data_IF_443264500205
#
_entry.id   IF_443264500205
#
_cell.length_a   1.000
_cell.length_b   1.000
_cell.length_c   1.000
_cell.angle_alpha   90.00
_cell.angle_beta   90.00
_cell.angle_gamma   90.00
#
_symmetry.space_group_name_H-M   'P 1'
#
loop_
_entity.id
_entity.type
_entity.pdbx_description
1 polymer ?
#
# COMPACT_ATOMS: atom_id res chain seq x y z
N UNK A 1 3.75 20.20 2.92
CA UNK A 1 3.98 20.55 1.52
C UNK A 1 3.05 20.35 0.68
N UNK A 2 2.48 21.08 0.37
CA UNK A 2 1.56 21.40 -0.56
C UNK A 2 1.82 20.43 -1.79
N UNK A 3 0.95 19.39 -2.35
CA UNK A 3 1.02 18.85 -3.50
C UNK A 3 0.56 19.83 -4.58
N UNK A 4 0.89 20.35 -5.23
CA UNK A 4 0.86 21.01 -6.49
C UNK A 4 0.24 20.21 -7.52
N UNK A 5 -0.04 18.93 -7.66
CA UNK A 5 -0.35 18.15 -8.67
C UNK A 5 -1.78 17.34 -8.06
N UNK A 6 -2.25 17.87 -7.06
CA UNK A 6 -3.67 17.01 -6.78
C UNK A 6 -4.72 17.29 -7.63
N UNK A 7 -4.73 18.75 -8.19
CA UNK A 7 -5.57 19.51 -8.88
C UNK A 7 -5.54 19.74 -9.98
N UNK A 8 -4.71 18.56 -10.92
CA UNK A 8 -4.41 18.46 -11.92
C UNK A 8 -4.85 17.34 -12.60
N UNK A 9 -6.13 17.66 -13.34
CA UNK A 9 -7.27 16.36 -14.26
C UNK A 9 -6.01 15.60 -14.51
N UNK A 10 -5.01 15.60 -15.39
CA UNK A 10 -4.40 14.98 -16.07
C UNK A 10 -3.97 13.56 -14.96
N UNK A 11 -3.36 14.07 -13.85
CA UNK A 11 -2.75 13.36 -12.82
C UNK A 11 -3.70 12.67 -12.46
N UNK A 12 -5.13 13.19 -12.70
CA UNK A 12 -6.12 11.88 -11.68
C UNK A 12 -6.44 10.71 -13.00
N UNK A 13 -6.69 11.18 -14.16
CA UNK A 13 -6.85 10.33 -15.14
C UNK A 13 -5.63 9.00 -15.40
N UNK A 14 -4.62 9.52 -14.99
CA UNK A 14 -3.40 8.63 -14.90
C UNK A 14 -3.42 7.87 -13.84
N UNK A 15 -3.70 8.24 -12.48
CA UNK A 15 -3.79 7.44 -10.99
C UNK A 15 -5.11 6.30 -11.97
N UNK A 16 -6.01 6.59 -12.22
CA UNK A 16 -7.05 5.53 -12.47
C UNK A 16 -6.88 4.84 -13.39
N UNK A 17 -5.94 5.47 -15.00
CA UNK A 17 -5.20 4.22 -15.62
C UNK A 17 -4.56 3.21 -14.96
N UNK A 18 -3.68 3.48 -14.08
CA UNK A 18 -2.74 2.84 -13.13
C UNK A 18 -3.59 1.75 -12.69
N UNK A 19 -4.37 2.10 -11.59
CA UNK A 19 -5.79 1.36 -10.71
C UNK A 19 -6.21 -0.05 -11.28
N UNK A 20 -6.75 0.45 -12.57
CA UNK A 20 -7.17 -0.27 -13.70
C UNK A 20 -6.30 -1.42 -13.85
N UNK A 21 -5.19 -0.99 -14.13
CA UNK A 21 -4.26 -1.75 -15.26
C UNK A 21 -3.36 -3.23 -13.85
N UNK A 22 -3.67 -2.67 -12.57
CA UNK A 22 -3.01 -3.23 -11.28
C UNK A 22 -4.25 -4.21 -11.04
N UNK A 23 -5.38 -4.00 -11.10
CA UNK A 23 -6.33 -4.77 -10.91
C UNK A 23 -6.55 -6.00 -12.11
N UNK A 24 -6.41 -5.35 -13.41
CA UNK A 24 -6.99 -6.24 -14.36
C UNK A 24 -5.33 -7.23 -14.59
N UNK A 25 -3.98 -7.23 -14.28
CA UNK A 25 -2.94 -8.13 -14.58
C UNK A 25 -3.25 -8.51 -12.88
N UNK A 26 -4.01 -8.24 -11.91
CA UNK A 26 -4.26 -9.20 -10.89
C UNK A 26 -5.18 -10.53 -11.06
N UNK A 27 -6.31 -10.07 -12.34
CA UNK A 27 -7.45 -10.86 -12.45
C UNK A 27 -6.31 -11.72 -13.49
N UNK A 28 -5.76 -11.00 -14.25
CA UNK A 28 -5.43 -12.24 -15.71
C UNK A 28 -4.59 -12.98 -15.28
N UNK A 29 -3.74 -12.84 -14.35
CA UNK A 29 -2.87 -13.62 -13.26
C UNK A 29 -3.41 -14.97 -12.28
N UNK A 30 -4.97 -14.69 -12.23
CA UNK A 30 -5.74 -15.54 -11.23
C UNK A 30 -5.45 -15.52 -9.81
N UNK A 31 -4.49 -14.14 -9.19
CA UNK A 31 -4.30 -13.38 -7.58
C UNK A 31 -5.55 -13.84 -6.95
N UNK A 32 -5.23 -14.65 -5.93
CA UNK A 32 -6.24 -14.57 -5.50
C UNK A 32 -6.91 -13.03 -4.05
N UNK A 33 -5.44 -12.59 -3.88
CA UNK A 33 -6.04 -11.16 -2.81
C UNK A 33 -5.06 -9.80 -3.41
N UNK A 34 -5.13 -8.99 -3.73
CA UNK A 34 -4.18 -7.60 -3.72
C UNK A 34 -4.03 -7.09 -2.40
N UNK A 35 -3.44 -6.55 -1.52
CA UNK A 35 -2.54 -5.59 -0.58
C UNK A 35 -2.13 -4.32 -1.26
N UNK A 36 -2.78 -3.24 -1.04
CA UNK A 36 -2.67 -1.74 -1.28
C UNK A 36 -3.47 -1.04 -0.17
N UNK A 37 -2.43 0.13 0.45
CA UNK A 37 -2.94 1.27 0.78
C UNK A 37 -3.18 2.56 0.22
N UNK A 38 -3.57 2.16 -1.34
CA UNK A 38 -4.62 3.37 -2.05
C UNK A 38 -6.10 2.83 -2.21
N UNK A 39 -7.13 3.62 -1.61
CA UNK A 39 -8.02 3.39 -1.60
C UNK A 39 -8.90 2.91 -2.92
N UNK A 40 -8.65 3.65 -4.05
CA UNK A 40 -9.31 3.46 -5.41
C UNK A 40 -9.25 2.41 -5.76
N UNK A 41 -7.47 1.88 -5.32
CA UNK A 41 -7.32 0.45 -5.83
C UNK A 41 -8.08 -0.63 -5.00
N UNK A 42 -7.99 -0.42 -3.79
CA UNK A 42 -8.99 -1.57 -3.14
C UNK A 42 -10.37 -1.29 -3.56
N UNK A 43 -10.89 -0.14 -3.52
CA UNK A 43 -12.32 -0.59 -4.03
C UNK A 43 -12.80 -0.92 -5.16
N UNK A 44 -11.81 -0.64 -6.54
CA UNK A 44 -11.76 -1.40 -7.71
C UNK A 44 -11.81 -2.82 -8.05
N UNK A 45 -10.86 -3.17 -7.49
CA UNK A 45 -10.08 -4.70 -6.70
C UNK A 45 -11.55 -5.23 -6.35
N UNK A 46 -12.00 -4.95 -5.38
CA UNK A 46 -13.53 -5.62 -4.58
C UNK A 46 -14.64 -5.19 -5.43
N UNK A 47 -14.56 -4.39 -6.42
CA UNK A 47 -15.51 -4.46 -7.15
C UNK A 47 -15.59 -5.30 -8.69
N UNK A 48 -13.91 -5.87 -8.76
CA UNK A 48 -13.56 -6.53 -9.11
C UNK A 48 -13.89 -8.51 -8.75
N UNK A 49 -14.58 -8.53 -7.99
CA UNK A 49 -14.37 -9.58 -7.26
C UNK A 49 -13.36 -10.56 -6.94
N UNK A 50 -12.31 -9.52 -6.72
CA UNK A 50 -10.94 -10.06 -6.04
C UNK A 50 -11.07 -9.63 -4.74
N UNK A 51 -10.60 -10.23 -3.77
CA UNK A 51 -9.93 -9.66 -2.14
C UNK A 51 -9.12 -8.52 -2.02
N UNK A 52 -8.60 -7.71 -1.31
CA UNK A 52 -8.25 -6.25 -1.17
C UNK A 52 -8.07 -6.41 -0.05
N UNK A 53 -7.40 -6.01 1.14
CA UNK A 53 -6.66 -5.45 1.99
C UNK A 53 -5.74 -4.19 2.01
N UNK A 54 -5.68 -3.65 3.19
CA UNK A 54 -5.16 -2.41 3.47
C UNK A 54 -3.72 -2.79 4.57
N UNK A 55 -2.50 -2.51 4.43
CA UNK A 55 -1.98 -2.93 5.61
C UNK A 55 -2.06 -2.79 6.80
N UNK A 56 -2.84 -1.88 7.29
CA UNK A 56 -3.37 -1.48 8.65
C UNK A 56 -4.80 -2.40 9.30
N UNK A 57 -5.22 -3.34 7.82
CA UNK A 57 -6.28 -4.41 8.18
C UNK A 57 -5.78 -5.58 8.30
N UNK A 58 -4.47 -6.47 8.19
CA UNK A 58 -4.01 -7.11 8.65
C UNK A 58 -3.58 -7.68 9.71
N UNK A 59 -3.94 -8.73 10.54
CA UNK A 59 -3.55 -9.06 11.59
C UNK A 59 -2.34 -9.46 11.75
N UNK A 60 -1.67 -8.21 13.12
CA UNK A 60 -0.58 -8.49 13.39
C UNK A 60 -0.20 -9.51 13.81
N UNK A 61 1.24 -9.99 14.06
CA UNK A 61 2.14 -11.05 14.15
C UNK A 61 2.20 -10.88 15.81
N UNK A 62 1.98 -12.17 16.58
CA UNK A 62 1.94 -12.11 17.39
C UNK A 62 3.13 -11.77 18.60
N UNK A 63 4.42 -11.72 17.89
CA UNK A 63 5.71 -10.99 18.33
C UNK A 63 5.45 -9.31 18.61
N UNK A 64 6.48 -8.63 19.51
CA UNK A 64 6.15 -7.56 19.48
C UNK A 64 6.75 -6.85 17.99
N UNK A 65 6.14 -6.39 17.27
CA UNK A 65 7.17 -5.51 16.17
C UNK A 65 8.48 -4.57 16.44
N UNK A 66 8.53 -4.11 17.54
CA UNK A 66 9.54 -3.99 17.87
C UNK A 66 10.79 -4.39 18.90
N UNK A 67 11.63 -4.84 17.91
CA UNK A 67 12.70 -5.70 18.53
C UNK A 67 13.61 -4.99 19.68
N UNK A 68 14.60 -5.27 20.33
CA UNK A 68 15.52 -4.60 21.07
C UNK A 68 16.98 -4.16 20.22
N UNK A 69 16.95 -2.96 19.83
CA UNK A 69 18.54 -2.69 19.07
C UNK A 69 19.58 -2.51 20.01
N UNK A 70 20.66 -3.35 20.07
CA UNK A 70 21.59 -3.10 20.77
C UNK A 70 22.73 -2.33 20.00
N UNK A 71 22.34 -1.14 20.52
CA UNK A 71 23.36 0.20 20.09
C UNK A 71 25.12 -0.18 20.26
N UNK A 72 25.24 -0.69 21.11
CA UNK A 72 27.23 -1.10 21.90
C UNK A 72 26.77 0.08 22.36
N UNK A 73 28.53 0.17 23.24
CA UNK A 73 29.20 1.18 24.29
C UNK A 73 28.83 2.71 23.06
N UNK A 74 27.85 3.34 24.20
CA UNK A 74 28.21 4.59 23.32
C UNK A 74 29.41 5.42 23.39
N UNK A 75 30.36 5.96 22.10
CA UNK A 75 31.35 6.65 22.31
C UNK A 75 30.89 7.98 22.35
N UNK A 76 30.49 8.41 23.57
CA UNK A 76 30.29 9.94 24.14
C UNK A 76 31.22 10.24 24.34
N UNK A 77 32.03 11.32 23.61
CA UNK A 77 33.10 11.97 24.77
C UNK A 77 32.72 12.71 25.29
N UNK A 78 33.44 12.22 27.00
CA UNK A 78 33.39 12.92 28.00
C UNK A 78 33.35 14.71 27.97
#
# INVERSE_FOLDING_TARGET
>A
GHRVDAANPDATKTKIKFDRQIVAVAKAEGVHTIYSDDDDVCKYARQSDLKAYRTAELELPPEDPQSNMDFGPSDAPK
#
